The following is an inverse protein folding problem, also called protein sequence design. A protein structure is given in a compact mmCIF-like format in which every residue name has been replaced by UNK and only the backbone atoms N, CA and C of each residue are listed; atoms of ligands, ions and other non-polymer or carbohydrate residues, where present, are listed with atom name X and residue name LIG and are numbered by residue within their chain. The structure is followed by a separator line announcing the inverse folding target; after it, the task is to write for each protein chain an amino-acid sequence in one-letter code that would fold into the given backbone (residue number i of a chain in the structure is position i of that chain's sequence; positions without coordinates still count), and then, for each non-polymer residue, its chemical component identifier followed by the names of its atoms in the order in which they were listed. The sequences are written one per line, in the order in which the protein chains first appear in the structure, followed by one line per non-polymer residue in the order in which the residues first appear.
data_IF_331786769182
#
_entry.id   IF_331786769182
#
_cell.length_a   1.000
_cell.length_b   1.000
_cell.length_c   1.000
_cell.angle_alpha   90.00
_cell.angle_beta   90.00
_cell.angle_gamma   90.00
#
_symmetry.space_group_name_H-M   'P 1'
#
loop_
_entity.id
_entity.type
_entity.pdbx_description
1 polymer ?
#
# COMPACT_ATOMS: atom_id res chain seq x y z
N UNK A 1 -8.10 3.11 -32.22
CA UNK A 1 -9.22 2.76 -30.77
C UNK A 1 -7.78 3.11 -29.73
N UNK A 2 -8.37 3.23 -28.87
CA UNK A 2 -7.81 3.38 -27.22
C UNK A 2 -7.45 2.14 -26.58
N UNK A 3 -6.37 1.48 -26.28
CA UNK A 3 -6.00 0.30 -25.74
C UNK A 3 -6.06 -0.04 -24.43
N UNK A 4 -6.18 1.71 -23.67
CA UNK A 4 -5.83 1.67 -22.24
C UNK A 4 -7.33 2.51 -21.97
N UNK A 5 -7.76 2.54 -20.65
CA UNK A 5 -8.34 3.45 -19.78
C UNK A 5 -7.75 3.88 -18.59
N UNK A 6 -8.09 5.45 -18.10
CA UNK A 6 -7.62 5.85 -17.14
C UNK A 6 -9.05 6.18 -16.13
N UNK A 7 -8.68 5.30 -14.84
CA UNK A 7 -9.91 5.37 -13.90
C UNK A 7 -9.38 6.04 -12.74
N UNK A 8 -10.26 6.26 -12.12
CA UNK A 8 -9.97 7.20 -10.45
C UNK A 8 -10.36 6.05 -9.29
N UNK A 9 -9.38 5.67 -8.47
CA UNK A 9 -9.64 4.59 -7.60
C UNK A 9 -9.28 5.38 -6.22
N UNK A 10 -10.28 5.23 -5.06
CA UNK A 10 -10.17 4.77 -3.77
C UNK A 10 -8.83 4.03 -3.21
N UNK A 11 -8.59 4.78 -2.28
CA UNK A 11 -6.95 3.94 -1.39
C UNK A 11 -7.65 2.45 -1.17
N UNK A 12 -9.24 2.46 -0.34
CA UNK A 12 -9.96 1.63 0.36
C UNK A 12 -10.19 0.60 -1.03
N UNK A 13 -10.63 0.99 -2.03
CA UNK A 13 -10.92 -0.16 -3.14
C UNK A 13 -10.18 -0.67 -3.82
N UNK A 14 -8.96 -0.03 -4.08
CA UNK A 14 -7.61 -0.43 -4.53
C UNK A 14 -6.99 -1.70 -3.78
N UNK A 15 -7.14 -1.53 -1.92
CA UNK A 15 -6.39 -2.12 -1.27
C UNK A 15 -7.87 -3.34 -1.45
N UNK A 16 -8.58 -3.25 -1.56
CA UNK A 16 -9.81 -4.22 -1.03
C UNK A 16 -9.74 -5.07 -2.81
N UNK A 17 -9.48 -4.64 -3.65
CA UNK A 17 -9.40 -5.24 -4.64
C UNK A 17 -8.33 -6.48 -4.93
N UNK A 18 -7.23 -5.84 -4.22
CA UNK A 18 -5.50 -6.77 -4.22
C UNK A 18 -6.48 -7.56 -3.23
N UNK A 19 -6.59 -7.34 -2.33
CA UNK A 19 -6.98 -8.94 -1.10
C UNK A 19 -8.03 -9.60 -1.64
N UNK A 20 -8.85 -9.09 -2.29
CA UNK A 20 -9.88 -9.97 -3.43
C UNK A 20 -9.50 -10.90 -3.74
N UNK A 21 -8.49 -10.33 -4.64
CA UNK A 21 -7.72 -11.18 -6.08
C UNK A 21 -8.53 -10.44 -7.19
N UNK A 22 -8.86 -9.70 -7.34
CA UNK A 22 -9.38 -9.05 -8.89
C UNK A 22 -8.66 -7.98 -8.91
N UNK A 23 -7.36 -7.62 -8.55
CA UNK A 23 -5.97 -6.88 -8.88
C UNK A 23 -5.02 -8.17 -8.51
N UNK A 24 -4.66 -8.58 -9.14
CA UNK A 24 -3.23 -9.87 -8.54
C UNK A 24 -1.81 -9.16 -8.87
N UNK A 25 -1.09 -9.69 -8.00
CA UNK A 25 0.40 -9.40 -7.70
C UNK A 25 1.48 -10.63 -8.40
N UNK A 26 2.15 -9.86 -9.82
CA UNK A 26 2.74 -10.94 -10.10
C UNK A 26 3.69 -11.79 -9.92
N UNK A 27 4.12 -13.01 -9.94
CA UNK A 27 4.92 -14.12 -8.82
C UNK A 27 6.50 -13.25 -9.07
N UNK A 28 6.50 -12.33 -9.92
CA UNK A 28 7.94 -11.57 -9.69
C UNK A 28 8.25 -10.45 -9.28
N UNK A 29 7.85 -10.46 -8.13
CA UNK A 29 7.66 -8.30 -7.20
C UNK A 29 9.66 -8.81 -6.43
N UNK A 30 9.30 -7.25 -6.37
CA UNK A 30 10.62 -6.75 -5.69
C UNK A 30 10.52 -6.90 -4.37
N UNK A 31 11.58 -7.07 -3.90
CA UNK A 31 11.26 -6.81 -2.25
C UNK A 31 10.95 -4.84 -2.02
N UNK A 32 10.65 -4.82 -0.92
CA UNK A 32 10.24 -3.65 -0.33
C UNK A 32 11.73 -3.14 0.36
N UNK A 33 11.78 -1.87 -0.96
CA UNK A 33 13.18 -0.99 -0.55
C UNK A 33 13.03 0.76 -0.40
N UNK A 34 11.41 0.57 -0.01
CA UNK A 34 11.51 2.27 0.51
C UNK A 34 11.77 1.93 1.82
N UNK A 35 12.21 3.15 2.29
CA UNK A 35 12.39 3.23 3.92
C UNK A 35 11.21 3.80 4.84
N UNK A 36 10.38 4.26 5.67
CA UNK A 36 9.37 4.41 6.50
C UNK A 36 9.41 5.63 6.21
N UNK A 37 10.35 6.41 5.91
CA UNK A 37 9.82 7.50 6.02
C UNK A 37 9.31 8.13 4.75
N UNK A 38 9.57 7.25 3.29
CA UNK A 38 8.93 7.02 2.36
C UNK A 38 7.65 7.18 2.36
N UNK A 39 7.59 5.74 2.93
CA UNK A 39 5.75 5.33 3.24
C UNK A 39 5.59 6.50 3.94
N UNK A 40 5.75 7.02 5.29
CA UNK A 40 5.13 8.25 5.08
C UNK A 40 4.91 9.40 4.84
N UNK A 41 5.89 9.67 3.71
CA UNK A 41 5.76 10.67 3.15
C UNK A 41 4.32 10.95 1.85
N UNK A 42 4.62 9.30 1.45
CA UNK A 42 3.74 8.56 0.71
C UNK A 42 1.73 8.76 1.85
N UNK A 43 1.91 8.69 3.00
CA UNK A 43 0.52 8.94 3.56
C UNK A 43 0.29 10.23 3.61
N UNK A 44 0.94 11.07 3.44
CA UNK A 44 1.16 12.71 4.24
C UNK A 44 0.69 13.16 2.53
N UNK A 45 0.94 12.61 1.45
CA UNK A 45 0.44 12.81 0.17
C UNK A 45 -0.85 12.54 -0.18
N UNK A 46 -1.59 11.15 0.24
CA UNK A 46 -2.65 10.60 -0.14
C UNK A 46 -3.76 11.72 0.80
N UNK A 47 -3.45 12.23 2.35
CA UNK A 47 -4.36 12.87 2.95
C UNK A 47 -4.07 14.39 2.22
N UNK A 48 -3.12 14.81 1.78
CA UNK A 48 -3.86 16.18 1.20
C UNK A 48 -3.93 16.16 -0.28
N UNK A 49 -4.51 14.78 -0.82
CA UNK A 49 -4.40 15.07 -1.94
C UNK A 49 -3.81 15.32 -3.25
N UNK A 50 -2.93 15.07 -2.65
CA UNK A 50 -1.48 15.30 -3.77
C UNK A 50 -1.26 14.20 -4.89
N UNK A 51 -0.81 14.71 -5.77
CA UNK A 51 -0.96 13.18 -7.49
C UNK A 51 0.61 12.39 -6.93
N UNK A 52 0.14 10.90 -6.75
CA UNK A 52 1.14 10.44 -6.31
C UNK A 52 1.63 9.20 -7.33
N UNK A 53 1.10 9.63 -8.72
CA UNK A 53 1.38 8.74 -9.93
C UNK A 53 0.20 7.80 -10.12
N UNK A 54 0.24 7.20 -11.19
CA UNK A 54 -0.67 5.80 -11.82
C UNK A 54 -0.26 4.77 -11.22
N UNK A 55 -0.91 3.93 -11.04
CA UNK A 55 -0.85 2.41 -10.79
C UNK A 55 -1.51 1.60 -12.16
N UNK A 56 -0.44 1.30 -12.98
CA UNK A 56 -0.72 0.69 -13.89
C UNK A 56 -0.73 -1.43 -13.68
N UNK A 57 -2.22 -1.28 -13.96
CA UNK A 57 -2.52 -2.55 -14.37
C UNK A 57 -2.79 -3.15 -15.86
N UNK A 58 -2.87 -4.70 -15.98
CA UNK A 58 -3.04 -5.22 -17.12
C UNK A 58 -3.63 -6.16 -17.29
N UNK A 59 -4.67 -6.66 -18.31
CA UNK A 59 -5.62 -7.42 -17.96
C UNK A 59 -5.16 -8.96 -18.90
N UNK A 60 -4.59 -9.68 -18.61
CA UNK A 60 -3.75 -10.67 -19.74
C UNK A 60 -4.03 -12.07 -18.59
N UNK A 61 -5.18 -12.84 -19.26
CA UNK A 61 -5.19 -14.02 -18.49
C UNK A 61 -4.27 -15.27 -17.99
N UNK A 62 -3.20 -15.24 -18.85
CA UNK A 62 -2.13 -16.00 -19.14
C UNK A 62 -0.78 -15.95 -18.13
N UNK A 63 -0.68 -14.65 -16.88
CA UNK A 63 -0.15 -14.42 -16.02
C UNK A 63 0.13 -15.22 -15.19
N UNK A 64 0.98 -15.49 -14.70
CA UNK A 64 1.38 -16.12 -13.30
C UNK A 64 1.53 -15.52 -12.13
N UNK A 65 1.11 -16.25 -11.25
CA UNK A 65 0.59 -15.06 -10.07
C UNK A 65 1.52 -15.30 -9.11
N UNK A 66 1.68 -14.95 -8.02
CA UNK A 66 2.61 -15.26 -6.92
C UNK A 66 2.53 -16.17 -6.31
N UNK A 67 1.52 -17.26 -6.28
CA UNK A 67 1.40 -18.15 -5.18
C UNK A 67 0.83 -19.44 -6.41
N UNK A 68 1.60 -19.18 -7.60
CA UNK A 68 1.96 -20.21 -8.55
C UNK A 68 0.44 -20.43 -9.60
N UNK A 69 -0.44 -19.92 -9.12
CA UNK A 69 -1.70 -20.03 -9.70
C UNK A 69 -1.62 -19.06 -11.20
N UNK A 70 -2.41 -19.21 -12.51
CA UNK A 70 -2.69 -18.58 -13.35
C UNK A 70 -3.76 -17.67 -13.57
N UNK A 71 -4.02 -16.48 -13.03
CA UNK A 71 -4.94 -15.29 -13.61
C UNK A 71 -5.72 -15.29 -14.82
N UNK A 72 -6.98 -15.53 -15.01
CA UNK A 72 -8.13 -16.05 -15.81
C UNK A 72 -8.82 -14.45 -15.78
N UNK A 73 -8.88 -13.95 -16.58
CA UNK A 73 -9.79 -12.79 -16.33
C UNK A 73 -9.70 -11.94 -15.64
N UNK A 74 -8.45 -11.83 -15.03
CA UNK A 74 -8.12 -10.37 -13.15
C UNK A 74 -7.07 -9.57 -14.46
N UNK A 75 -6.93 -8.59 -13.52
CA UNK A 75 -5.92 -7.39 -13.94
C UNK A 75 -4.63 -7.65 -12.90
N UNK A 76 -3.90 -7.44 -13.82
CA UNK A 76 -2.64 -7.81 -12.86
C UNK A 76 -1.63 -6.59 -12.85
N UNK A 77 -1.07 -6.22 -11.66
CA UNK A 77 -0.05 -5.22 -11.13
C UNK A 77 1.20 -5.15 -12.19
N UNK A 78 1.01 -4.03 -13.09
CA UNK A 78 2.40 -4.02 -14.14
C UNK A 78 3.70 -3.31 -13.04
N UNK A 79 2.96 -1.89 -12.88
CA UNK A 79 3.82 -0.85 -12.13
C UNK A 79 2.73 -0.17 -10.67
N UNK A 80 3.66 0.48 -10.07
CA UNK A 80 2.95 0.75 -8.68
C UNK A 80 3.44 -0.44 -7.57
N UNK A 81 4.00 -1.22 -7.51
CA UNK A 81 4.57 -1.86 -6.59
C UNK A 81 5.05 -1.57 -5.09
N UNK A 82 6.03 -1.14 -5.25
CA UNK A 82 6.50 -0.34 -3.91
C UNK A 82 5.15 0.69 -3.27
N UNK A 83 4.19 1.28 -3.90
CA UNK A 83 3.72 2.20 -3.73
C UNK A 83 1.91 1.30 -3.13
N UNK A 84 1.99 0.69 -3.85
CA UNK A 84 1.13 -0.41 -2.66
C UNK A 84 1.77 -1.16 -2.05
N UNK A 85 2.38 -1.78 -2.11
CA UNK A 85 3.28 -2.28 -0.68
C UNK A 85 2.91 -1.46 0.66
N UNK A 86 3.53 -0.21 0.08
CA UNK A 86 3.47 0.77 1.25
C UNK A 86 2.31 1.17 1.85
N UNK A 87 1.02 1.24 0.77
CA UNK A 87 -0.19 1.46 1.49
C UNK A 87 -0.85 0.20 2.07
N UNK A 88 -0.46 -0.93 2.02
CA UNK A 88 -1.01 -2.38 2.73
C UNK A 88 0.13 -2.24 3.91
N UNK A 89 1.38 -2.28 4.34
CA UNK A 89 2.15 -1.72 5.41
C UNK A 89 1.58 -0.82 6.22
N UNK A 90 1.39 0.19 5.89
CA UNK A 90 0.70 1.66 6.75
C UNK A 90 -0.41 1.20 6.85
N UNK A 91 -1.88 1.20 5.92
CA UNK A 91 -3.09 0.64 6.52
C UNK A 91 -3.43 -0.11 6.77
N UNK A 92 -3.24 -1.08 6.21
CA UNK A 92 -3.99 -2.50 6.88
C UNK A 92 -2.45 -3.34 8.06
N UNK A 93 -1.63 -2.85 7.82
CA UNK A 93 -0.75 -3.42 8.83
C UNK A 93 0.02 -4.52 8.33
N UNK A 94 0.15 -5.07 7.18
CA UNK A 94 0.75 -5.80 6.07
C UNK A 94 2.33 -5.62 6.45
N UNK A 95 3.20 -6.93 7.49
CA UNK A 95 4.53 -6.99 7.13
C UNK A 95 4.64 -7.15 5.63
N UNK A 96 6.07 -6.13 5.24
CA UNK A 96 6.82 -6.76 4.20
C UNK A 96 8.02 -6.79 3.60
N UNK A 97 8.54 -7.90 3.06
CA UNK A 97 10.19 -8.54 2.84
C UNK A 97 10.72 -7.41 2.72
N UNK A 98 11.77 -7.25 3.62
CA UNK A 98 12.93 -5.89 3.13
C UNK A 98 13.86 -6.21 2.03
N UNK A 99 15.19 -5.68 2.09
CA UNK A 99 16.17 -6.20 0.78
C UNK A 99 17.05 -7.46 1.44
N UNK A 100 17.13 -7.35 2.41
CA UNK A 100 17.36 -8.51 3.25
C UNK A 100 16.76 -9.82 3.16
N UNK A 101 15.52 -9.68 2.81
CA UNK A 101 14.80 -10.69 3.03
C UNK A 101 14.30 -11.13 4.44
N UNK A 102 13.97 -10.33 4.91
CA UNK A 102 13.73 -10.23 6.25
C UNK A 102 11.81 -9.25 6.17
N UNK A 103 11.01 -9.97 7.48
CA UNK A 103 9.89 -9.62 7.28
C UNK A 103 9.58 -8.04 8.55
N UNK A 104 9.13 -7.31 7.95
CA UNK A 104 9.28 -5.79 8.97
C UNK A 104 7.73 -5.51 8.98
N UNK A 105 7.11 -4.57 10.18
CA UNK A 105 6.15 -3.78 10.55
C UNK A 105 7.13 -2.38 9.93
N UNK A 106 6.22 -1.46 9.06
CA UNK A 106 6.08 -0.44 8.66
C UNK A 106 5.14 0.44 9.76
N UNK A 107 4.98 1.15 10.80
CA UNK A 107 4.20 1.62 11.37
C UNK A 107 4.67 3.12 11.24
N UNK A 108 3.08 3.65 11.10
CA UNK A 108 2.83 5.03 10.73
C UNK A 108 1.78 5.27 11.73
N UNK A 109 2.65 6.76 12.53
CA UNK A 109 1.66 7.47 13.71
C UNK A 109 0.75 9.03 13.23
N UNK A 110 0.20 9.25 13.12
CA UNK A 110 -0.62 10.28 12.92
C UNK A 110 -1.26 11.27 14.00
N UNK A 111 -0.95 12.35 13.75
CA UNK A 111 -1.46 13.75 15.24
C UNK A 111 -2.89 14.24 14.41
N UNK A 112 -3.62 13.61 15.07
CA UNK A 112 -5.07 14.45 14.28
C UNK A 112 -5.38 15.86 14.63
N UNK A 113 -4.46 16.77 15.57
CA UNK A 113 -4.88 17.57 15.81
C UNK A 113 -3.79 19.27 14.96
N UNK A 114 -2.73 18.21 14.57
CA UNK A 114 -1.28 19.18 13.58
C UNK A 114 -1.62 18.49 12.30
N UNK A 115 -2.61 17.55 11.92
CA UNK A 115 -2.62 16.86 10.50
C UNK A 115 -0.83 16.13 9.84
N UNK A 116 -0.43 15.88 10.79
CA UNK A 116 0.95 15.77 10.14
C UNK A 116 0.60 13.89 10.45
N UNK A 117 1.74 13.11 9.79
CA UNK A 117 2.75 11.82 9.83
C UNK A 117 3.42 11.71 10.46
N UNK A 118 3.83 11.25 10.86
CA UNK A 118 5.67 10.71 11.27
C UNK A 118 5.65 9.22 11.06
N UNK A 119 7.27 8.64 11.10
CA UNK A 119 7.35 7.09 11.58
C UNK A 119 7.04 6.94 13.07
N UNK A 120 7.21 5.62 13.94
CA UNK A 120 6.59 5.27 14.95
C UNK A 120 7.82 5.65 15.76
N UNK A 121 8.13 6.17 16.35
CA UNK A 121 8.96 6.33 17.57
C UNK A 121 8.67 6.57 19.10
N UNK A 122 9.50 6.46 20.17
CA UNK A 122 9.33 6.60 21.20
C UNK A 122 8.30 7.32 21.91
N UNK A 123 8.76 8.56 21.42
CA UNK A 123 8.07 9.92 21.73
C UNK A 123 5.78 9.62 21.46
N UNK A 124 5.82 9.61 19.81
CA UNK A 124 4.89 9.74 19.28
C UNK A 124 4.29 8.48 19.85
N UNK A 125 4.80 6.88 20.18
CA UNK A 125 4.35 5.87 20.81
C UNK A 125 3.73 6.00 22.14
N UNK A 126 4.25 6.68 22.86
CA UNK A 126 3.92 7.37 24.09
C UNK A 126 3.03 8.46 24.74
N UNK A 127 2.55 9.43 23.36
CA UNK A 127 1.68 10.57 23.88
C UNK A 127 0.54 10.25 23.24
N UNK A 128 -0.06 11.18 24.35
CA UNK A 128 -2.15 10.95 23.94
C UNK A 128 -2.39 11.89 22.82
N UNK A 129 -1.59 12.54 22.22
CA UNK A 129 -2.11 13.64 20.79
C UNK A 129 -1.64 12.77 19.75
N UNK A 130 -1.21 11.47 19.69
CA UNK A 130 -0.83 10.54 18.60
C UNK A 130 -1.59 9.44 18.45
N UNK A 131 -2.25 9.24 17.23
CA UNK A 131 -2.64 7.47 17.02
C UNK A 131 -1.35 6.79 16.61
N UNK A 132 -0.79 5.97 17.45
CA UNK A 132 0.35 5.62 17.43
C UNK A 132 0.48 4.51 16.35
N UNK A 133 -0.42 4.12 15.62
CA UNK A 133 -0.57 3.30 14.37
C UNK A 133 -1.80 3.37 14.11
N UNK A 134 -1.95 4.59 12.42
CA UNK A 134 -3.02 4.44 11.46
C UNK A 134 -3.61 3.04 11.44
N UNK A 135 -2.93 1.77 11.14
CA UNK A 135 -3.29 0.38 10.67
C UNK A 135 -4.41 0.39 11.56
N UNK A 136 -4.34 0.39 12.77
CA UNK A 136 -5.18 -0.24 14.13
C UNK A 136 -6.55 0.83 13.92
N UNK A 137 -6.54 2.38 13.46
CA UNK A 137 -7.87 2.75 13.10
C UNK A 137 -8.47 2.22 11.83
N UNK A 138 -8.00 2.09 10.81
CA UNK A 138 -7.92 1.61 9.81
C UNK A 138 -8.82 -0.24 9.96
N UNK A 139 -8.71 -0.88 10.94
CA UNK A 139 -8.98 -1.84 11.00
C UNK A 139 -10.49 -1.77 11.75
N UNK A 140 -10.34 -0.88 12.74
CA UNK A 140 -11.80 -0.76 13.46
C UNK A 140 -12.94 -0.30 12.78
N UNK A 141 -12.56 0.11 11.20
CA UNK A 141 -13.82 0.57 10.52
C UNK A 141 -13.85 -0.49 9.74
N UNK A 142 -13.35 -1.25 9.06
CA UNK A 142 -13.57 -2.55 8.45
C UNK A 142 -13.71 -3.61 8.90
#
# INVERSE_FOLDING_TARGET
MARYSVNNYTVDVLLADIKSGNIAIPEMQRPFVWDATQVRDLMDSLYKGFPVGYIIVWQNPSVKLKDGTVAIGKKVLIDGQQRITAMAAAIVGQEVLDSHYKWKRVCIAFNPIDEIFEVANSANQKSSKWIPDIAKVCLLYT
#
